data_IF_588498374172
#
_entry.id   IF_588498374172
#
_cell.length_a   1.000
_cell.length_b   1.000
_cell.length_c   1.000
_cell.angle_alpha   90.00
_cell.angle_beta   90.00
_cell.angle_gamma   90.00
#
_symmetry.space_group_name_H-M   'P 1'
#
loop_
_entity.id
_entity.type
_entity.pdbx_description
1 polymer ?
#
# COMPACT_ATOMS: atom_id res chain seq x y z
N UNK A 1 24.15 18.94 19.39
CA UNK A 1 22.61 19.02 18.95
C UNK A 1 21.24 18.96 20.03
N UNK A 2 20.24 19.37 19.66
CA UNK A 2 18.64 19.12 20.84
C UNK A 2 18.76 17.33 20.77
N UNK A 3 18.07 17.25 21.92
CA UNK A 3 18.07 15.66 21.75
C UNK A 3 16.90 15.10 20.88
N UNK A 4 16.41 14.21 20.58
CA UNK A 4 15.64 13.53 19.85
C UNK A 4 14.06 14.40 20.92
N UNK A 5 14.06 13.49 22.08
CA UNK A 5 12.56 13.85 23.08
C UNK A 5 11.99 15.72 23.03
N UNK A 6 13.45 16.22 23.44
CA UNK A 6 13.69 17.73 23.58
C UNK A 6 12.83 18.07 21.75
N UNK A 7 13.61 17.99 20.93
CA UNK A 7 12.65 18.16 19.58
C UNK A 7 11.36 18.25 19.43
N UNK A 8 10.64 16.77 19.87
CA UNK A 8 9.41 16.44 19.77
C UNK A 8 8.46 16.92 20.84
N UNK A 9 8.57 17.12 22.03
CA UNK A 9 8.18 17.71 22.86
C UNK A 9 8.03 19.27 23.50
N UNK A 10 8.97 19.89 22.63
CA UNK A 10 8.64 21.62 22.48
C UNK A 10 7.88 22.08 21.29
N UNK A 11 6.78 21.63 21.98
CA UNK A 11 5.72 22.65 21.24
C UNK A 11 6.12 24.29 20.62
N UNK A 12 7.20 24.81 20.41
CA UNK A 12 7.67 26.43 19.82
C UNK A 12 8.80 25.53 19.34
N UNK A 13 9.28 24.47 19.45
CA UNK A 13 10.70 23.87 18.58
C UNK A 13 9.51 24.05 16.43
N UNK A 14 10.55 24.39 15.52
CA UNK A 14 10.21 24.88 14.55
C UNK A 14 11.94 24.62 14.14
N UNK A 15 11.80 24.02 12.15
CA UNK A 15 13.60 24.08 11.98
C UNK A 15 13.90 25.51 11.11
N UNK A 16 15.05 25.95 11.29
CA UNK A 16 14.74 27.05 10.42
C UNK A 16 15.06 27.18 9.20
N UNK A 17 14.65 27.92 8.28
CA UNK A 17 14.58 27.55 6.84
C UNK A 17 15.96 26.72 6.00
N UNK A 18 16.94 27.24 5.92
CA UNK A 18 18.46 26.40 6.05
C UNK A 18 18.44 25.14 6.59
N UNK A 19 17.85 24.34 7.52
CA UNK A 19 17.57 23.51 8.45
C UNK A 19 16.76 22.25 7.30
N UNK A 20 15.18 23.51 7.24
CA UNK A 20 14.10 22.98 6.45
C UNK A 20 14.95 22.16 5.07
N UNK A 21 15.60 22.63 4.81
CA UNK A 21 15.78 21.98 2.98
C UNK A 21 17.02 21.07 3.13
N UNK A 22 17.65 21.16 3.74
CA UNK A 22 18.58 19.66 4.38
C UNK A 22 17.73 19.10 4.89
N UNK A 23 17.04 19.22 6.09
CA UNK A 23 16.15 17.78 5.85
C UNK A 23 15.29 17.56 4.55
N UNK A 24 14.80 17.95 4.24
CA UNK A 24 14.44 17.74 2.98
C UNK A 24 14.97 17.16 1.84
N UNK A 25 16.29 17.50 1.69
CA UNK A 25 17.06 16.94 0.92
C UNK A 25 17.19 15.83 1.32
N UNK A 26 17.36 15.17 2.44
CA UNK A 26 17.43 13.93 3.40
C UNK A 26 16.43 13.28 3.22
N UNK A 27 15.19 13.65 3.39
CA UNK A 27 13.83 13.03 3.06
C UNK A 27 13.87 12.34 1.96
N UNK A 28 14.29 13.28 0.88
CA UNK A 28 13.77 12.76 -0.75
C UNK A 28 15.10 11.66 -1.14
N UNK A 29 16.21 11.60 -0.59
CA UNK A 29 16.76 10.29 -0.70
C UNK A 29 16.80 9.04 0.02
N UNK A 30 15.67 9.22 0.64
CA UNK A 30 14.94 7.76 1.44
C UNK A 30 13.96 7.31 0.55
N UNK A 31 13.74 6.58 -0.49
CA UNK A 31 12.65 6.13 -1.23
C UNK A 31 11.14 5.72 -0.39
N UNK A 32 11.36 5.08 0.78
CA UNK A 32 10.27 4.56 1.73
C UNK A 32 9.67 6.11 1.95
N UNK A 33 10.30 7.07 2.26
CA UNK A 33 9.86 8.50 2.70
C UNK A 33 9.44 9.27 2.02
N UNK A 34 9.44 9.37 0.77
CA UNK A 34 9.23 10.52 -0.36
C UNK A 34 7.57 9.87 -0.65
N UNK A 35 6.69 10.76 -0.42
CA UNK A 35 5.22 10.72 -0.80
C UNK A 35 5.50 11.27 -2.54
N UNK A 36 5.42 10.76 -2.97
CA UNK A 36 4.94 10.21 -4.71
C UNK A 36 3.34 10.94 -5.09
N UNK A 37 3.23 11.97 -4.51
CA UNK A 37 2.30 12.74 -4.46
C UNK A 37 1.70 13.63 -6.30
N UNK A 38 0.73 13.22 -6.79
CA UNK A 38 0.07 13.60 -7.78
C UNK A 38 1.59 13.56 -9.41
N UNK A 39 0.87 13.10 -10.78
CA UNK A 39 1.60 13.74 -11.84
C UNK A 39 2.04 12.55 -12.62
N UNK A 40 2.78 10.97 -11.78
CA UNK A 40 3.27 10.16 -12.15
C UNK A 40 2.64 8.86 -12.02
N UNK A 41 1.88 8.01 -13.32
CA UNK A 41 1.37 7.03 -13.47
C UNK A 41 2.92 6.41 -13.21
N UNK A 42 2.55 5.27 -12.10
CA UNK A 42 3.56 4.18 -11.27
C UNK A 42 5.04 4.64 -11.67
N UNK A 43 5.05 5.76 -11.44
CA UNK A 43 6.26 6.62 -12.03
C UNK A 43 7.67 5.99 -11.04
N UNK A 44 8.55 5.79 -12.11
CA UNK A 44 9.96 4.65 -12.59
C UNK A 44 10.01 3.83 -10.68
N UNK A 45 9.55 2.83 -11.07
CA UNK A 45 9.78 1.80 -9.62
C UNK A 45 11.56 1.64 -9.18
N UNK A 46 11.85 1.90 -8.01
CA UNK A 46 12.92 1.64 -7.72
C UNK A 46 13.84 0.58 -8.17
N UNK A 47 14.75 1.23 -9.37
CA UNK A 47 15.33 0.47 -10.42
C UNK A 47 16.63 -0.39 -9.19
N UNK A 48 16.26 -1.99 -9.67
CA UNK A 48 16.83 -2.53 -8.56
C UNK A 48 18.06 -2.56 -8.39
N UNK A 49 18.64 -2.13 -7.39
CA UNK A 49 20.33 -1.93 -6.97
C UNK A 49 20.59 -3.83 -7.29
N UNK A 50 21.71 -3.94 -7.66
CA UNK A 50 22.38 -4.54 -8.64
C UNK A 50 22.69 -5.92 -7.75
N UNK A 51 21.65 -6.55 -7.73
CA UNK A 51 21.14 -7.97 -6.38
C UNK A 51 22.59 -9.15 -6.72
N UNK A 52 23.33 -9.28 -5.76
CA UNK A 52 24.59 -10.12 -6.06
C UNK A 52 24.32 -11.58 -5.70
N UNK A 53 23.04 -11.93 -5.04
CA UNK A 53 22.75 -12.54 -4.85
C UNK A 53 22.92 -14.13 -6.19
N UNK A 54 23.64 -15.56 -5.66
CA UNK A 54 23.30 -16.43 -6.69
C UNK A 54 21.97 -16.50 -6.95
N UNK A 55 21.47 -17.72 -8.05
CA UNK A 55 20.19 -18.29 -7.76
C UNK A 55 20.45 -19.67 -6.80
N UNK A 56 21.39 -20.02 -6.49
CA UNK A 56 21.57 -21.34 -5.66
C UNK A 56 21.72 -20.41 -4.41
N UNK A 57 21.88 -19.60 -4.05
CA UNK A 57 21.78 -18.64 -3.18
C UNK A 57 20.84 -18.82 -2.43
N UNK A 58 19.75 -17.93 -3.54
CA UNK A 58 18.19 -17.50 -3.14
C UNK A 58 17.64 -18.46 -3.23
N UNK A 59 17.79 -19.80 -3.76
CA UNK A 59 17.23 -21.05 -3.62
C UNK A 59 17.28 -21.70 -2.13
N UNK A 60 18.57 -21.65 -1.65
CA UNK A 60 18.94 -21.88 -0.49
C UNK A 60 18.06 -20.91 0.87
N UNK A 61 18.04 -20.09 0.71
CA UNK A 61 16.95 -18.91 1.77
C UNK A 61 15.52 -19.31 1.34
N UNK A 62 15.37 -19.25 0.59
CA UNK A 62 13.61 -19.79 -0.03
C UNK A 62 13.28 -21.23 1.16
N UNK A 63 14.66 -22.39 0.89
CA UNK A 63 14.58 -23.58 1.85
C UNK A 63 14.71 -23.51 3.07
N UNK A 64 15.43 -22.41 3.50
CA UNK A 64 15.75 -22.43 5.08
C UNK A 64 14.53 -21.31 5.69
N UNK A 65 13.86 -20.48 4.72
CA UNK A 65 12.68 -19.97 4.98
C UNK A 65 11.66 -20.77 5.72
N UNK A 66 11.38 -22.07 4.59
CA UNK A 66 10.30 -22.96 4.56
C UNK A 66 10.44 -23.89 5.77
N UNK A 67 11.92 -24.26 5.98
CA UNK A 67 12.71 -24.79 6.87
C UNK A 67 12.30 -24.86 8.53
N UNK A 68 11.97 -23.07 8.89
CA UNK A 68 11.91 -22.13 9.53
C UNK A 68 10.03 -22.52 10.08
N UNK A 69 9.21 -22.01 9.23
CA UNK A 69 8.35 -21.93 9.27
C UNK A 69 7.47 -23.38 9.75
N UNK A 70 8.34 -24.64 9.20
CA UNK A 70 8.35 -25.83 9.91
C UNK A 70 8.98 -26.52 11.09
N UNK A 71 9.19 -25.18 11.89
CA UNK A 71 10.40 -25.67 13.44
C UNK A 71 9.31 -24.82 14.07
N UNK A 72 9.09 -23.78 14.29
CA UNK A 72 8.34 -23.02 14.81
C UNK A 72 6.68 -22.25 14.91
N UNK A 73 5.96 -23.28 14.87
CA UNK A 73 4.70 -22.71 14.13
C UNK A 73 3.61 -21.59 15.06
N UNK A 74 3.67 -21.82 15.91
CA UNK A 74 2.90 -20.73 16.85
C UNK A 74 3.46 -19.18 16.69
N UNK A 75 4.20 -18.71 15.99
CA UNK A 75 4.81 -17.48 15.96
C UNK A 75 4.13 -16.62 14.65
N UNK A 76 2.92 -17.25 14.06
CA UNK A 76 2.29 -16.30 13.10
C UNK A 76 1.04 -17.16 13.11
N UNK A 77 -0.28 -16.85 13.32
CA UNK A 77 -1.74 -17.05 13.07
C UNK A 77 -2.23 -16.22 12.00
N UNK A 78 -3.13 -16.71 11.21
CA UNK A 78 -4.90 -18.01 11.72
C UNK A 78 -5.51 -17.55 10.03
N UNK A 79 -5.96 -19.22 9.85
CA UNK A 79 -6.43 -19.45 8.57
C UNK A 79 -7.93 -20.06 8.18
N UNK A 80 -8.61 -19.52 7.46
CA UNK A 80 -9.59 -20.20 6.75
C UNK A 80 -9.52 -21.06 5.45
N UNK A 81 -9.40 -22.10 5.03
CA UNK A 81 -9.70 -22.80 3.76
C UNK A 81 -9.24 -22.36 2.33
N UNK A 82 -9.22 -22.27 1.01
CA UNK A 82 -9.32 -21.81 -0.13
C UNK A 82 -9.51 -23.00 -1.41
N UNK A 83 -10.30 -24.61 -0.84
CA UNK A 83 -10.13 -25.21 -1.96
C UNK A 83 -10.16 -25.68 -3.53
N UNK A 84 -10.47 -24.35 -4.08
CA UNK A 84 -10.81 -24.55 -5.26
C UNK A 84 -9.98 -24.30 -6.28
N UNK A 85 -8.57 -24.34 -6.16
CA UNK A 85 -7.30 -23.14 -6.76
C UNK A 85 -6.42 -24.11 -7.58
N UNK A 86 -6.41 -25.37 -7.55
CA UNK A 86 -5.22 -26.56 -8.07
C UNK A 86 -5.23 -27.77 -8.65
N UNK A 87 -5.96 -27.49 -10.18
CA UNK A 87 -5.76 -28.66 -11.25
C UNK A 87 -5.62 -28.08 -12.44
N UNK A 88 -4.09 -28.42 -12.85
CA UNK A 88 -3.98 -28.14 -13.65
C UNK A 88 -3.53 -28.97 -14.52
N UNK A 89 -3.34 -28.88 -16.11
CA UNK A 89 -3.58 -30.24 -16.99
C UNK A 89 -2.24 -30.71 -17.52
N UNK A 90 -2.45 -32.09 -17.82
CA UNK A 90 -1.19 -33.11 -17.83
C UNK A 90 -0.21 -32.93 -18.69
N UNK A 91 -0.06 -32.07 -19.68
CA UNK A 91 0.87 -32.09 -20.73
C UNK A 91 2.13 -31.18 -20.98
N UNK A 92 2.77 -30.94 -19.19
CA UNK A 92 3.66 -30.47 -19.34
C UNK A 92 4.68 -31.16 -18.83
N UNK A 93 4.36 -32.49 -18.53
CA UNK A 93 5.59 -32.98 -17.00
C UNK A 93 6.71 -33.63 -17.51
N UNK A 94 7.36 -33.40 -18.30
CA UNK A 94 8.99 -33.12 -18.96
C UNK A 94 9.95 -32.94 -19.22
N UNK A 95 9.68 -31.87 -18.40
CA UNK A 95 10.52 -29.96 -18.28
C UNK A 95 11.60 -30.57 -17.17
N UNK A 96 13.01 -30.43 -17.15
CA UNK A 96 13.57 -30.02 -15.71
C UNK A 96 13.59 -29.07 -14.86
N UNK A 97 12.90 -27.77 -15.59
CA UNK A 97 12.29 -26.93 -14.98
C UNK A 97 10.95 -27.34 -13.98
N UNK A 98 10.32 -28.08 -14.55
CA UNK A 98 9.22 -28.81 -13.74
C UNK A 98 9.31 -29.80 -12.70
N UNK A 99 10.68 -30.27 -12.42
CA UNK A 99 11.06 -31.03 -10.96
C UNK A 99 11.18 -30.04 -10.00
N UNK A 100 11.69 -28.90 -10.54
CA UNK A 100 12.18 -27.62 -9.45
C UNK A 100 10.64 -26.74 -8.97
N UNK A 101 9.90 -26.79 -9.89
CA UNK A 101 8.37 -26.39 -10.29
C UNK A 101 7.38 -28.03 -8.80
N UNK A 102 7.92 -29.10 -9.37
CA UNK A 102 7.30 -30.24 -8.22
C UNK A 102 7.83 -30.58 -7.15
N UNK A 103 8.93 -30.12 -6.58
CA UNK A 103 9.39 -29.67 -5.55
C UNK A 103 9.09 -28.61 -4.66
N UNK A 104 8.74 -27.37 -5.26
CA UNK A 104 7.78 -26.42 -4.67
C UNK A 104 6.13 -27.17 -4.46
N UNK A 105 5.96 -27.61 -5.18
CA UNK A 105 4.49 -27.48 -5.33
C UNK A 105 4.40 -29.17 -4.31
N UNK A 106 5.08 -30.37 -3.82
CA UNK A 106 5.46 -30.70 -2.54
C UNK A 106 5.82 -30.54 -1.67
N UNK A 107 6.36 -28.95 -1.16
CA UNK A 107 6.86 -28.38 -0.29
C UNK A 107 5.48 -27.31 0.28
N UNK A 108 4.82 -26.89 -1.10
CA UNK A 108 3.30 -26.20 -0.87
C UNK A 108 2.33 -27.02 0.05
N UNK A 109 2.08 -27.67 -0.74
CA UNK A 109 0.96 -29.46 -0.47
C UNK A 109 1.69 -29.52 0.95
N UNK A 110 3.09 -29.99 1.33
CA UNK A 110 3.03 -29.75 2.71
C UNK A 110 2.86 -28.53 4.12
N UNK A 111 2.76 -27.70 3.18
CA UNK A 111 2.29 -26.35 4.19
C UNK A 111 1.31 -25.82 4.50
N UNK A 112 0.72 -26.64 3.11
CA UNK A 112 -1.05 -26.56 3.16
C UNK A 112 -1.47 -27.61 4.25
N UNK A 113 -1.10 -28.73 4.55
CA UNK A 113 -1.30 -29.59 5.62
C UNK A 113 -1.06 -29.37 7.10
N UNK A 114 -0.49 -27.65 7.03
CA UNK A 114 0.51 -28.03 8.35
C UNK A 114 -0.12 -26.60 9.15
N UNK A 115 0.39 -25.27 8.51
CA UNK A 115 0.74 -24.36 9.48
C UNK A 115 -0.24 -23.22 8.30
N UNK A 116 -0.64 -21.74 8.86
CA UNK A 116 -1.49 -20.79 8.33
C UNK A 116 -1.17 -20.20 7.14
N UNK A 117 -2.14 -19.82 6.26
CA UNK A 117 -1.85 -18.82 5.26
C UNK A 117 -1.20 -17.55 4.69
N UNK A 118 -1.12 -16.92 5.95
CA UNK A 118 -0.39 -15.37 6.21
C UNK A 118 1.16 -15.65 5.39
N UNK A 119 1.54 -16.60 6.33
CA UNK A 119 2.64 -17.27 6.05
C UNK A 119 3.17 -17.65 4.38
N UNK A 120 1.93 -18.75 3.94
CA UNK A 120 2.10 -18.87 2.65
C UNK A 120 1.83 -18.62 1.98
N UNK A 121 0.60 -17.37 2.03
CA UNK A 121 0.63 -16.32 0.61
C UNK A 121 2.02 -15.55 0.46
N UNK A 122 2.62 -14.98 1.45
CA UNK A 122 4.07 -14.74 1.44
C UNK A 122 5.03 -15.46 0.55
N UNK A 123 4.98 -16.96 1.35
CA UNK A 123 6.15 -17.86 0.38
C UNK A 123 5.40 -17.91 -1.27
N UNK A 124 4.22 -17.92 -1.49
CA UNK A 124 4.04 -17.88 -2.77
C UNK A 124 3.99 -16.49 -3.02
N UNK A 125 4.04 -14.95 -3.14
CA UNK A 125 4.74 -14.24 -3.33
C UNK A 125 5.98 -14.27 -3.59
N UNK A 126 7.07 -14.31 -3.07
CA UNK A 126 8.32 -14.80 -2.22
C UNK A 126 9.06 -15.95 -3.66
N UNK A 127 8.12 -16.53 -3.97
CA UNK A 127 8.46 -17.76 -5.30
C UNK A 127 8.23 -17.32 -6.35
N UNK A 128 6.86 -16.51 -6.68
CA UNK A 128 6.57 -15.59 -8.03
C UNK A 128 7.54 -14.44 -7.97
N UNK A 129 8.37 -13.82 -6.96
CA UNK A 129 9.19 -12.72 -6.99
C UNK A 129 10.81 -13.62 -7.34
N UNK A 130 10.78 -14.67 -6.83
CA UNK A 130 11.87 -15.66 -7.71
C UNK A 130 12.02 -15.73 -8.93
N UNK A 131 11.31 -16.17 -9.23
CA UNK A 131 11.23 -17.09 -11.13
C UNK A 131 11.19 -15.21 -11.85
N UNK A 132 10.69 -14.04 -11.25
CA UNK A 132 10.69 -12.21 -12.15
C UNK A 132 12.27 -12.38 -11.41
N UNK A 133 12.49 -12.41 -10.59
CA UNK A 133 14.25 -12.11 -10.46
C UNK A 133 15.50 -12.94 -11.11
N UNK A 134 15.19 -14.47 -11.32
CA UNK A 134 16.17 -15.07 -12.29
C UNK A 134 15.39 -15.39 -13.60
N UNK A 135 14.76 -14.67 -14.14
CA UNK A 135 13.80 -14.18 -15.52
C UNK A 135 13.70 -16.15 -15.48
N UNK A 136 12.70 -16.27 -14.99
CA UNK A 136 11.98 -18.26 -15.30
C UNK A 136 10.68 -17.21 -15.80
N UNK A 137 10.38 -16.12 -15.63
CA UNK A 137 9.17 -16.01 -15.65
C UNK A 137 9.61 -14.89 -16.74
N UNK A 138 8.52 -14.69 -17.68
CA UNK A 138 8.66 -13.05 -19.12
C UNK A 138 7.99 -12.19 -18.45
N UNK A 139 8.41 -11.11 -18.59
CA UNK A 139 7.61 -10.03 -17.56
C UNK A 139 5.95 -9.75 -18.42
N UNK A 140 5.96 -10.54 -19.48
CA UNK A 140 4.18 -10.30 -20.34
C UNK A 140 3.64 -11.52 -19.49
N UNK A 141 4.23 -12.28 -19.32
CA UNK A 141 3.71 -13.58 -18.39
C UNK A 141 3.51 -13.32 -17.11
N UNK A 142 4.75 -12.78 -16.32
CA UNK A 142 3.65 -12.16 -15.06
C UNK A 142 2.60 -11.40 -14.86
N UNK A 143 2.36 -10.57 -16.22
CA UNK A 143 1.74 -9.48 -16.41
C UNK A 143 0.24 -10.15 -16.39
N UNK A 144 0.24 -11.63 -17.28
CA UNK A 144 -0.58 -12.21 -17.44
C UNK A 144 -1.42 -13.07 -16.09
N UNK A 145 -0.49 -13.64 -15.24
CA UNK A 145 -0.05 -14.26 -14.08
C UNK A 145 -0.94 -13.07 -13.11
N UNK A 146 -0.80 -11.97 -12.57
CA UNK A 146 -0.73 -10.94 -11.70
C UNK A 146 -2.10 -9.91 -11.56
N UNK A 147 -2.49 -10.15 -13.05
CA UNK A 147 -3.48 -9.52 -14.00
C UNK A 147 -5.00 -10.61 -13.72
N UNK A 148 -4.59 -11.92 -14.05
CA UNK A 148 -6.29 -12.45 -13.57
C UNK A 148 -6.88 -12.54 -12.48
N UNK A 149 -7.96 -12.25 -12.32
CA UNK A 149 -9.41 -12.16 -11.21
C UNK A 149 -8.42 -12.54 -10.34
N UNK A 150 -8.30 -13.33 -9.95
CA UNK A 150 -8.04 -14.64 -8.75
C UNK A 150 -6.80 -14.37 -8.12
N UNK A 151 -6.06 -14.41 -8.86
CA UNK A 151 -4.69 -14.18 -8.50
C UNK A 151 -4.06 -12.29 -7.39
N UNK A 152 -5.20 -11.28 -8.65
CA UNK A 152 -4.84 -9.90 -8.38
C UNK A 152 -5.91 -9.98 -7.13
N UNK A 153 -7.18 -10.51 -6.92
CA UNK A 153 -7.79 -10.88 -5.30
C UNK A 153 -6.77 -10.86 -4.16
N UNK A 154 -6.21 -12.14 -4.37
CA UNK A 154 -5.52 -12.58 -3.84
C UNK A 154 -4.41 -12.16 -3.51
N UNK A 155 -3.30 -11.53 -3.85
CA UNK A 155 -2.46 -10.65 -4.18
C UNK A 155 -3.14 -8.92 -3.40
N UNK A 156 -4.12 -8.41 -3.56
CA UNK A 156 -4.05 -7.31 -2.84
C UNK A 156 -4.98 -7.24 -1.14
N UNK A 157 -5.50 -8.48 -1.65
CA UNK A 157 -5.74 -9.60 0.25
C UNK A 157 -4.58 -9.14 1.06
N UNK A 158 -3.50 -9.97 0.30
CA UNK A 158 -2.18 -10.25 1.14
C UNK A 158 -1.42 -8.74 1.43
N UNK A 159 -1.55 -7.60 0.17
CA UNK A 159 -0.94 -6.26 0.74
C UNK A 159 -1.71 -5.37 1.43
N UNK A 160 -3.11 -5.73 2.15
CA UNK A 160 -4.02 -4.82 2.92
C UNK A 160 -3.67 -6.05 4.10
N UNK A 161 -3.45 -6.87 4.00
CA UNK A 161 -3.45 -7.47 5.35
C UNK A 161 -1.97 -7.72 6.21
N UNK A 162 -1.30 -7.48 5.01
CA UNK A 162 0.38 -7.26 5.84
C UNK A 162 0.44 -6.27 6.62
N UNK A 163 -0.08 -4.50 5.96
CA UNK A 163 -0.35 -3.64 6.45
C UNK A 163 -0.89 -3.56 8.04
N UNK A 164 -2.28 -4.41 8.32
CA UNK A 164 -2.87 -4.33 8.76
C UNK A 164 -2.22 -5.19 10.37
N UNK A 165 -1.52 -6.21 9.64
CA UNK A 165 -0.97 -7.44 10.79
C UNK A 165 0.30 -6.48 11.59
N UNK A 166 1.05 -5.70 11.18
CA UNK A 166 2.47 -5.07 11.09
C UNK A 166 2.40 -3.85 12.47
N UNK A 167 1.47 -3.27 11.87
CA UNK A 167 0.80 -1.63 12.47
C UNK A 167 0.47 -1.99 14.06
N UNK A 168 0.59 -3.10 14.78
CA UNK A 168 0.38 -3.45 15.95
C UNK A 168 -0.18 -2.55 17.01
N UNK A 169 0.93 -1.83 16.62
CA UNK A 169 0.72 0.08 17.57
C UNK A 169 -0.25 1.00 17.42
N UNK A 170 -1.04 1.22 15.97
CA UNK A 170 -2.42 1.48 15.53
C UNK A 170 -3.41 1.24 15.22
N UNK A 171 -4.03 0.89 15.31
CA UNK A 171 -5.43 0.26 15.19
C UNK A 171 -6.64 1.67 14.30
N UNK A 172 -6.23 2.64 15.02
CA UNK A 172 -6.88 3.99 13.88
C UNK A 172 -6.86 3.98 12.51
N UNK A 173 -5.95 3.14 11.81
CA UNK A 173 -5.74 3.67 10.49
C UNK A 173 -5.83 2.33 9.52
N UNK A 174 -7.02 1.33 9.41
CA UNK A 174 -7.28 0.27 8.61
C UNK A 174 -7.62 0.49 7.27
N UNK A 175 -7.43 0.37 6.25
CA UNK A 175 -6.63 0.76 4.84
C UNK A 175 -7.43 2.34 4.65
N UNK A 176 -6.96 3.51 4.81
CA UNK A 176 -7.82 4.41 4.49
C UNK A 176 -6.90 5.03 3.46
N UNK A 177 -5.57 4.93 3.34
CA UNK A 177 -4.75 5.29 2.32
C UNK A 177 -4.42 4.59 0.94
N UNK A 178 -5.24 3.55 0.08
CA UNK A 178 -4.65 2.35 -0.66
C UNK A 178 -3.27 2.54 -1.61
N UNK A 179 -3.21 3.49 -2.08
CA UNK A 179 -2.22 4.36 -2.78
C UNK A 179 -1.27 4.71 -2.28
N UNK A 180 -0.72 4.96 -0.89
CA UNK A 180 -0.10 4.91 0.06
C UNK A 180 0.41 3.91 0.63
N UNK A 181 -0.54 2.60 0.65
CA UNK A 181 -0.18 1.59 1.27
C UNK A 181 0.45 0.50 0.09
N UNK A 182 0.56 0.87 -1.39
CA UNK A 182 0.75 0.08 -2.47
C UNK A 182 1.99 0.52 -2.38
N UNK A 183 2.44 2.12 -2.79
CA UNK A 183 3.47 2.64 -2.82
C UNK A 183 4.68 2.04 -1.89
N UNK A 184 4.36 2.00 -0.31
CA UNK A 184 5.08 1.61 0.93
C UNK A 184 5.43 -0.29 0.15
N UNK A 185 4.25 -1.17 -0.59
CA UNK A 185 4.56 -2.42 -0.61
C UNK A 185 5.30 -2.61 -1.91
N UNK A 186 5.12 -1.54 -2.79
CA UNK A 186 7.04 -1.28 -3.75
C UNK A 186 7.91 -1.30 -3.02
N UNK A 187 8.40 -0.90 -2.18
CA UNK A 187 9.70 -1.17 -0.92
C UNK A 187 9.35 -2.32 -0.32
N UNK A 188 8.78 -3.36 -0.13
CA UNK A 188 8.78 -4.45 0.72
C UNK A 188 9.04 -5.48 -0.62
N UNK A 189 9.40 -6.94 0.10
CA UNK A 189 9.66 -8.14 -0.39
C UNK A 189 8.44 -8.03 -1.20
N UNK A 190 9.00 -8.83 -2.47
CA UNK A 190 8.19 -9.04 -4.18
C UNK A 190 7.59 -7.61 -4.76
N UNK A 191 8.21 -6.23 -4.27
CA UNK A 191 7.09 -5.69 -4.97
C UNK A 191 7.54 -5.20 -5.87
N UNK A 192 9.17 -5.31 -6.37
CA UNK A 192 10.04 -5.10 -7.09
C UNK A 192 9.12 -6.01 -8.84
N UNK A 193 8.53 -7.09 -7.97
CA UNK A 193 8.03 -8.01 -9.70
C UNK A 193 6.77 -7.12 -10.59
N UNK A 194 6.43 -6.26 -9.82
CA UNK A 194 5.62 -5.37 -10.62
C UNK A 194 6.70 -4.03 -11.74
N UNK A 195 7.71 -4.22 -11.79
CA UNK A 195 8.48 -3.71 -12.57
C UNK A 195 8.59 -4.59 -14.05
N UNK A 196 8.56 -3.24 -15.03
CA UNK A 196 8.15 -3.67 -16.54
C UNK A 196 7.12 -4.65 -17.20
N UNK A 197 5.94 -4.35 -15.88
CA UNK A 197 4.95 -5.06 -16.47
C UNK A 197 4.02 -4.11 -17.22
N UNK A 198 3.24 -4.93 -18.32
CA UNK A 198 2.75 -4.24 -19.36
C UNK A 198 1.55 -3.50 -18.73
N UNK A 199 1.48 -1.75 -19.03
CA UNK A 199 -0.04 -0.98 -18.36
C UNK A 199 -1.04 -1.35 -18.25
N UNK A 200 -1.59 -2.44 -19.12
CA UNK A 200 -2.53 -2.87 -19.00
C UNK A 200 -3.07 -4.21 -18.00
N UNK A 201 -1.87 -4.63 -17.82
CA UNK A 201 -2.00 -5.90 -16.65
C UNK A 201 -1.76 -5.26 -15.37
N UNK A 202 -1.16 -4.01 -15.16
CA UNK A 202 -1.27 -2.78 -13.88
C UNK A 202 -2.37 -2.31 -13.97
N UNK A 203 -2.87 -1.26 -14.50
CA UNK A 203 -4.24 -1.03 -14.34
C UNK A 203 -5.57 -2.43 -14.40
N UNK A 204 -5.45 -3.45 -14.51
CA UNK A 204 -6.24 -4.20 -14.32
C UNK A 204 -6.43 -4.98 -13.12
N UNK A 205 -4.37 -4.88 -11.87
CA UNK A 205 -3.94 -5.33 -11.03
C UNK A 205 -4.44 -3.84 -9.98
N UNK A 206 -4.70 -2.62 -10.11
CA UNK A 206 -5.10 -1.54 -9.58
C UNK A 206 -6.53 -1.65 -9.44
N UNK A 207 -7.79 -1.72 -10.70
CA UNK A 207 -8.92 -1.79 -10.19
C UNK A 207 -8.93 -3.34 -9.49
N UNK A 208 -8.50 -4.50 -9.17
CA UNK A 208 -9.06 -5.40 -8.90
C UNK A 208 -8.57 -5.08 -7.20
N UNK A 209 -7.59 -4.56 -6.96
CA UNK A 209 -6.54 -3.84 -5.72
C UNK A 209 -7.15 -2.46 -5.04
N UNK A 210 -7.79 -1.71 -5.84
CA UNK A 210 -9.09 -0.49 -5.48
C UNK A 210 -10.43 -1.47 -5.03
N UNK A 211 -10.82 -2.52 -5.73
CA UNK A 211 -11.68 -3.12 -5.24
C UNK A 211 -12.03 -3.75 -4.01
N UNK A 212 -10.38 -4.43 -3.66
CA UNK A 212 -10.67 -5.04 -2.21
C UNK A 212 -10.29 -4.33 -0.86
N UNK A 213 -10.03 -3.46 -1.62
CA UNK A 213 -9.52 -1.89 -0.40
C UNK A 213 -10.90 -1.16 -0.15
N UNK A 214 -12.12 -1.50 -1.31
CA UNK A 214 -13.63 -0.85 -0.78
C UNK A 214 -14.13 -2.01 -0.17
N UNK A 215 -14.04 -3.14 -0.75
CA UNK A 215 -14.73 -4.27 0.08
C UNK A 215 -14.16 -4.69 1.38
N UNK A 216 -13.13 -4.05 1.99
CA UNK A 216 -12.04 -4.31 2.96
C UNK A 216 -13.04 -3.38 4.55
N UNK A 217 -13.46 -2.48 3.73
CA UNK A 217 -14.63 -1.63 4.93
C UNK A 217 -15.84 -2.58 5.68
N UNK A 218 -16.62 -3.97 4.76
CA UNK A 218 -17.17 -4.81 5.41
C UNK A 218 -16.24 -4.69 6.88
N UNK A 219 -15.27 -5.17 7.00
CA UNK A 219 -14.30 -5.83 8.50
C UNK A 219 -14.29 -5.14 8.65
N UNK A 220 -13.96 -3.84 9.08
CA UNK A 220 -14.19 -2.24 9.92
C UNK A 220 -15.07 -2.93 11.29
N UNK A 221 -14.34 -2.53 12.62
CA UNK A 221 -15.13 -2.24 14.20
C UNK A 221 -16.05 -1.31 13.75
N UNK A 222 -17.41 -2.13 14.34
CA UNK A 222 -18.71 -1.49 13.94
C UNK A 222 -18.38 0.05 14.82
N UNK A 223 -17.63 0.43 15.83
CA UNK A 223 -17.68 1.95 16.09
C UNK A 223 -16.53 2.60 15.17
N UNK A 224 -16.14 2.07 14.23
CA UNK A 224 -15.05 2.53 13.15
C UNK A 224 -15.90 2.99 12.27
N UNK A 225 -17.32 2.56 12.03
CA UNK A 225 -18.26 2.53 10.59
C UNK A 225 -19.54 3.33 11.07
N UNK A 226 -20.04 4.21 9.91
CA UNK A 226 -21.54 4.98 10.13
C UNK A 226 -22.42 3.97 9.75
N UNK A 227 -23.19 3.47 10.86
CA UNK A 227 -24.29 2.36 10.74
C UNK A 227 -25.24 3.43 9.65
N UNK A 228 -25.58 4.37 9.44
CA UNK A 228 -26.08 4.68 8.58
C UNK A 228 -25.53 5.18 6.85
N UNK A 229 -24.47 4.97 6.56
CA UNK A 229 -24.17 4.69 5.68
C UNK A 229 -23.70 3.99 4.81
N UNK A 230 -23.77 2.23 5.36
CA UNK A 230 -23.60 1.09 5.24
C UNK A 230 -24.11 0.58 3.98
N UNK A 231 -25.61 0.63 4.30
CA UNK A 231 -26.11 0.62 3.05
C UNK A 231 -25.65 1.31 1.04
N UNK A 232 -25.63 2.87 1.70
CA UNK A 232 -25.24 3.48 0.47
C UNK A 232 -23.60 3.00 0.08
N UNK A 233 -22.49 2.78 1.14
CA UNK A 233 -20.98 1.95 0.81
C UNK A 233 -21.54 0.82 -0.19
N UNK A 234 -22.36 -0.16 0.75
CA UNK A 234 -22.21 -1.53 -0.04
C UNK A 234 -23.10 -1.41 -1.38
N UNK A 235 -23.96 -0.60 -2.06
CA UNK A 235 -24.60 -0.16 -3.31
C UNK A 235 -23.12 0.02 -4.14
N UNK A 236 -22.71 1.26 -4.01
CA UNK A 236 -21.47 2.02 -4.31
C UNK A 236 -20.18 0.91 -5.14
N UNK A 237 -20.23 0.05 -4.09
CA UNK A 237 -18.95 -1.04 -4.41
C UNK A 237 -19.41 -2.16 -5.49
N UNK A 238 -21.04 -2.29 -5.36
CA UNK A 238 -22.12 -3.28 -6.51
C UNK A 238 -21.74 -2.26 -7.62
N UNK A 239 -22.38 -0.94 -7.82
CA UNK A 239 -22.26 0.05 -8.54
C UNK A 239 -21.31 0.17 -9.22
N UNK A 240 -20.30 0.04 -8.78
CA UNK A 240 -18.79 0.39 -9.35
C UNK A 240 -18.03 -0.33 -10.13
N UNK A 241 -17.97 -1.75 -9.11
CA UNK A 241 -17.32 -2.84 -9.53
C UNK A 241 -17.76 -3.74 -10.08
N UNK A 242 -18.94 -3.81 -10.36
CA UNK A 242 -19.84 -5.02 -10.97
C UNK A 242 -19.19 -5.81 -11.93
N UNK A 243 -18.23 -4.87 -12.74
CA UNK A 243 -17.69 -5.51 -14.35
C UNK A 243 -16.58 -5.86 -14.02
N UNK A 244 -15.53 -7.30 -14.37
CA UNK A 244 -14.46 -7.41 -13.83
C UNK A 244 -13.67 -6.33 -15.72
N UNK A 245 -12.56 -5.77 -15.94
CA UNK A 245 -12.21 -5.23 -16.38
C UNK A 245 -11.67 -6.41 -17.56
N UNK A 246 -11.29 -5.92 -18.90
CA UNK A 246 -10.80 -6.88 -20.05
C UNK A 246 -9.90 -7.52 -19.81
N UNK A 247 -9.59 -8.46 -19.53
CA UNK A 247 -8.64 -9.51 -19.50
C UNK A 247 -7.23 -9.12 -20.74
N UNK A 248 -5.87 -8.85 -20.12
CA UNK A 248 -4.75 -8.95 -21.00
C UNK A 248 -4.99 -10.06 -22.20
N UNK A 249 -5.00 -11.14 -21.54
CA UNK A 249 -4.89 -11.98 -22.66
C UNK A 249 -6.13 -12.17 -23.70
N UNK A 250 -7.06 -11.65 -23.38
CA UNK A 250 -8.47 -11.57 -24.54
C UNK A 250 -7.89 -9.78 -25.68
N UNK A 251 -6.57 -9.06 -25.46
CA UNK A 251 -6.75 -8.20 -25.97
C UNK A 251 -5.36 -9.10 -27.61
N UNK A 252 -5.19 -10.07 -27.39
CA UNK A 252 -3.71 -10.71 -27.48
C UNK A 252 -4.48 -11.01 -29.49
N UNK A 253 -5.65 -11.88 -29.51
CA UNK A 253 -6.30 -12.07 -30.85
C UNK A 253 -7.31 -10.61 -31.71
N UNK A 254 -7.52 -9.54 -31.11
CA UNK A 254 -7.60 -9.04 -31.40
C UNK A 254 -6.57 -7.25 -32.59
N UNK A 255 -6.67 -7.85 -33.92
CA UNK A 255 -5.52 -6.73 -35.13
C UNK A 255 -5.90 -5.47 -34.76
N UNK A 256 -5.69 -4.50 -34.33
CA UNK A 256 -5.79 -3.21 -34.45
C UNK A 256 -4.95 -2.52 -33.44
N UNK A 257 -4.72 -1.00 -33.62
CA UNK A 257 -3.57 -0.45 -32.95
C UNK A 257 -4.06 0.49 -31.72
N UNK A 258 -3.80 1.17 -30.48
CA UNK A 258 -4.51 0.80 -29.30
C UNK A 258 -4.96 0.24 -28.84
N UNK A 259 -4.15 -0.64 -28.11
CA UNK A 259 -4.92 -1.70 -27.11
C UNK A 259 -4.81 -1.10 -25.89
N UNK A 260 -5.79 0.05 -25.30
CA UNK A 260 -5.99 0.56 -24.21
C UNK A 260 -6.91 -0.32 -23.18
N UNK A 261 -6.35 -0.24 -21.91
CA UNK A 261 -7.35 -0.21 -20.42
C UNK A 261 -8.60 0.64 -20.53
N UNK A 262 -9.95 -0.68 -20.72
CA UNK A 262 -10.83 0.14 -20.90
C UNK A 262 -11.62 -0.15 -19.88
N UNK A 263 -12.50 0.72 -18.80
CA UNK A 263 -13.22 0.48 -17.49
C UNK A 263 -14.58 1.42 -17.90
N UNK A 264 -15.23 0.59 -18.07
CA UNK A 264 -16.91 1.25 -18.78
C UNK A 264 -17.80 1.35 -17.41
N UNK A 265 -17.31 2.49 -16.49
CA UNK A 265 -18.46 2.86 -15.41
C UNK A 265 -19.65 3.56 -15.78
N UNK A 266 -20.82 3.16 -15.65
CA UNK A 266 -21.95 4.17 -15.79
C UNK A 266 -21.77 5.38 -15.25
N UNK A 267 -22.11 6.29 -15.89
CA UNK A 267 -22.35 7.81 -15.75
C UNK A 267 -22.59 8.13 -14.17
N UNK A 268 -24.21 7.38 -13.88
CA UNK A 268 -24.79 7.58 -12.92
C UNK A 268 -24.45 7.20 -11.62
N UNK A 269 -23.40 5.70 -11.52
CA UNK A 269 -22.48 5.56 -10.77
C UNK A 269 -21.26 6.38 -9.84
N UNK A 270 -21.03 7.15 -11.27
CA UNK A 270 -19.89 8.34 -10.91
C UNK A 270 -20.89 9.55 -9.94
N UNK A 271 -22.09 9.77 -10.70
CA UNK A 271 -22.66 11.16 -10.17
C UNK A 271 -23.07 10.93 -8.64
N UNK A 272 -23.67 9.14 -8.40
CA UNK A 272 -24.32 8.90 -7.23
C UNK A 272 -22.70 8.64 -6.12
N UNK A 273 -21.93 8.44 -6.38
CA UNK A 273 -20.29 8.46 -5.68
C UNK A 273 -19.92 10.22 -5.51
N UNK A 274 -19.55 10.88 -6.50
CA UNK A 274 -19.53 12.35 -6.45
C UNK A 274 -20.65 12.82 -5.38
N UNK A 275 -21.84 12.75 -5.32
CA UNK A 275 -22.87 13.43 -4.61
C UNK A 275 -22.68 12.68 -3.01
N UNK A 276 -22.36 11.59 -2.81
CA UNK A 276 -22.05 11.07 -1.37
C UNK A 276 -21.18 11.77 -0.70
N UNK A 277 -19.75 11.84 -1.53
CA UNK A 277 -19.06 12.61 -1.37
C UNK A 277 -19.30 14.24 -0.87
N UNK A 278 -19.76 14.37 -1.56
CA UNK A 278 -20.14 16.08 -0.89
C UNK A 278 -21.39 16.20 0.13
N UNK A 279 -22.05 14.77 0.14
CA UNK A 279 -23.07 15.26 1.41
C UNK A 279 -23.01 14.26 2.44
N UNK A 280 -22.04 13.76 2.71
CA UNK A 280 -21.38 13.04 3.58
C UNK A 280 -20.96 13.83 4.56
N UNK A 281 -20.85 15.43 4.59
CA UNK A 281 -21.14 16.59 5.64
C UNK A 281 -21.99 16.33 6.86
N UNK A 282 -23.67 15.74 6.14
CA UNK A 282 -24.20 15.42 7.21
C UNK A 282 -24.35 13.95 8.40
N UNK A 283 -23.26 14.13 7.86
CA UNK A 283 -22.69 12.52 8.62
C UNK A 283 -21.45 12.43 9.41
N UNK A 284 -20.96 13.66 10.39
CA UNK A 284 -20.28 14.07 10.87
C UNK A 284 -18.89 12.55 11.71
N UNK A 285 -19.69 11.72 11.61
CA UNK A 285 -18.96 10.97 12.49
C UNK A 285 -18.57 9.37 11.13
N UNK A 286 -17.99 9.87 10.02
CA UNK A 286 -17.69 9.16 9.07
C UNK A 286 -16.57 9.30 7.91
N UNK A 287 -15.00 9.46 9.42
CA UNK A 287 -14.08 9.66 8.20
C UNK A 287 -13.23 8.66 7.48
N UNK A 288 -13.97 6.98 7.80
CA UNK A 288 -13.90 5.82 7.34
C UNK A 288 -14.32 6.11 5.52
N UNK A 289 -15.81 6.25 5.72
CA UNK A 289 -16.31 6.47 4.39
C UNK A 289 -15.94 7.57 3.68
N UNK A 290 -15.44 9.14 4.00
CA UNK A 290 -15.15 9.98 3.17
C UNK A 290 -13.72 9.49 2.73
N UNK A 291 -12.67 8.89 3.45
CA UNK A 291 -12.08 8.35 3.13
C UNK A 291 -11.91 7.37 1.92
N UNK A 292 -12.94 6.16 1.89
CA UNK A 292 -13.15 5.33 0.99
C UNK A 292 -13.81 5.72 -0.38
N UNK A 293 -14.67 7.19 -0.21
CA UNK A 293 -15.12 7.52 -1.35
C UNK A 293 -14.27 8.16 -1.95
N UNK A 294 -12.97 8.95 -1.38
CA UNK A 294 -12.19 9.90 -2.00
C UNK A 294 -11.16 8.94 -2.80
N UNK A 295 -10.49 7.87 -2.27
CA UNK A 295 -9.84 7.38 -3.21
C UNK A 295 -9.83 6.68 -4.05
N UNK A 296 -11.26 6.01 -4.04
CA UNK A 296 -12.03 5.75 -5.39
C UNK A 296 -12.23 7.17 -6.64
N UNK A 297 -12.64 7.86 -6.01
CA UNK A 297 -12.58 9.38 -7.04
C UNK A 297 -11.65 9.64 -7.53
N UNK A 298 -10.43 9.37 -6.71
CA UNK A 298 -8.67 9.59 -7.32
C UNK A 298 -8.64 8.78 -7.86
N UNK A 299 -8.85 7.71 -7.92
CA UNK A 299 -8.77 5.85 -9.04
C UNK A 299 -9.26 5.65 -9.94
N UNK A 300 -10.51 6.80 -10.12
CA UNK A 300 -11.31 6.78 -11.39
C UNK A 300 -11.37 7.88 -11.93
N UNK A 301 -10.52 9.06 -11.49
CA UNK A 301 -10.47 10.52 -12.25
C UNK A 301 -8.28 9.96 -12.66
N UNK A 302 -8.10 9.27 -12.05
CA UNK A 302 -6.59 9.15 -12.90
C UNK A 302 -6.59 8.45 -14.07
N UNK A 303 -7.68 7.19 -14.24
CA UNK A 303 -8.01 6.51 -15.27
C UNK A 303 -8.67 7.33 -15.95
N UNK A 304 -9.83 7.97 -16.02
CA UNK A 304 -10.76 8.67 -16.77
C UNK A 304 -10.96 10.45 -16.07
N UNK A 305 -9.78 11.10 -16.61
CA UNK A 305 -10.16 12.13 -16.11
C UNK A 305 -11.88 12.97 -16.55
N UNK A 306 -12.34 12.99 -17.57
CA UNK A 306 -13.38 13.29 -17.96
C UNK A 306 -14.23 12.25 -17.02
N UNK A 307 -14.61 11.51 -16.08
CA UNK A 307 -15.49 11.15 -15.41
C UNK A 307 -16.07 11.86 -14.45
N UNK A 308 -14.99 12.46 -13.64
CA UNK A 308 -15.31 14.10 -12.69
C UNK A 308 -15.42 15.71 -13.34
N UNK A 309 -15.06 15.32 -14.46
CA UNK A 309 -15.65 16.94 -15.42
C UNK A 309 -16.29 18.14 -14.78
N UNK A 310 -17.13 17.66 -14.88
CA UNK A 310 -18.49 18.52 -14.66
C UNK A 310 -18.82 18.56 -13.00
N UNK A 311 -17.97 18.28 -12.52
CA UNK A 311 -18.04 17.70 -10.64
C UNK A 311 -16.80 18.90 -10.38
N UNK A 312 -15.67 18.56 -11.14
CA UNK A 312 -14.37 19.81 -10.71
C UNK A 312 -15.00 20.82 -11.33
N UNK A 313 -15.56 21.27 -12.12
CA UNK A 313 -16.08 22.20 -12.41
C UNK A 313 -16.99 23.09 -11.80
N UNK A 314 -17.35 22.39 -10.41
CA UNK A 314 -17.82 22.88 -9.64
C UNK A 314 -17.16 23.69 -7.97
N UNK A 315 -17.14 24.73 -7.91
CA UNK A 315 -16.19 25.11 -6.63
C UNK A 315 -16.53 23.96 -5.17
N UNK A 316 -17.70 23.41 -5.04
CA UNK A 316 -17.92 23.06 -3.57
C UNK A 316 -17.07 21.66 -3.61
N UNK A 317 -17.30 20.53 -4.84
CA UNK A 317 -16.60 19.50 -4.84
C UNK A 317 -15.37 19.94 -5.49
N UNK A 318 -14.62 20.35 -5.89
CA UNK A 318 -13.29 20.71 -6.17
C UNK A 318 -12.36 20.95 -4.73
N UNK A 319 -12.82 22.36 -4.06
CA UNK A 319 -12.60 22.62 -2.83
C UNK A 319 -12.33 21.51 -1.35
N UNK A 320 -13.69 20.74 -1.48
CA UNK A 320 -13.26 19.23 -0.61
C UNK A 320 -12.42 18.40 -1.16
N UNK A 321 -12.26 18.11 -2.39
CA UNK A 321 -11.53 17.03 -3.22
C UNK A 321 -9.95 17.77 -3.01
N UNK A 322 -9.77 18.88 -3.05
CA UNK A 322 -8.53 19.53 -3.11
C UNK A 322 -7.84 19.65 -1.55
N UNK A 323 -9.21 19.66 -0.79
CA UNK A 323 -9.04 19.41 0.88
C UNK A 323 -8.44 18.28 0.88
N UNK A 324 -8.88 16.93 0.77
CA UNK A 324 -8.66 15.79 1.20
C UNK A 324 -7.62 15.19 0.81
N UNK A 325 -7.19 15.48 -1.22
CA UNK A 325 -6.17 15.07 -1.51
C UNK A 325 -4.57 15.67 -0.75
N UNK A 326 -4.84 17.07 -0.09
CA UNK A 326 -3.55 17.50 0.75
C UNK A 326 -3.62 17.31 2.05
N UNK A 327 -4.68 16.73 2.74
CA UNK A 327 -4.79 16.25 3.97
C UNK A 327 -3.92 14.81 4.01
N UNK A 328 -4.52 14.20 2.94
CA UNK A 328 -4.12 12.91 2.47
C UNK A 328 -2.57 12.87 2.52
N UNK A 329 -1.97 13.67 1.65
CA UNK A 329 -0.43 14.24 1.89
C UNK A 329 0.43 13.94 2.56
N UNK A 330 0.04 15.01 4.36
CA UNK A 330 0.83 14.95 5.22
C UNK A 330 0.30 13.44 6.06
N UNK A 331 -0.90 13.12 5.85
CA UNK A 331 -1.35 11.79 6.41
C UNK A 331 -0.18 10.60 5.83
N UNK A 332 0.25 9.95 4.73
CA UNK A 332 0.88 9.87 4.23
C UNK A 332 2.38 9.61 4.52
N UNK A 333 2.92 10.86 4.66
CA UNK A 333 4.14 11.60 5.76
C UNK A 333 4.61 11.29 6.78
N UNK A 334 3.52 10.66 7.25
CA UNK A 334 3.25 10.56 8.96
C UNK A 334 3.28 8.72 8.76
N UNK A 335 2.90 8.00 7.99
CA UNK A 335 2.54 7.03 7.34
C UNK A 335 3.86 6.04 7.07
N UNK A 336 4.20 6.87 6.11
CA UNK A 336 5.63 6.36 5.94
C UNK A 336 6.87 6.92 6.75
N UNK A 337 6.45 7.70 7.84
CA UNK A 337 8.26 7.92 8.82
C UNK A 337 7.48 6.47 9.69
N UNK A 338 6.21 6.13 9.95
CA UNK A 338 6.00 4.96 11.25
C UNK A 338 6.61 4.33 10.66
N UNK A 339 6.38 3.14 9.22
CA UNK A 339 7.10 2.29 8.35
C UNK A 339 8.61 2.32 8.70
N UNK A 340 9.20 3.70 7.88
CA UNK A 340 10.60 3.70 8.05
C UNK A 340 11.14 3.21 9.75
N UNK A 341 10.81 3.63 10.18
CA UNK A 341 11.37 3.70 11.71
C UNK A 341 11.20 1.98 12.26
N UNK A 342 9.78 1.16 12.04
CA UNK A 342 9.71 0.00 12.09
C UNK A 342 10.75 -0.85 10.98
N UNK A 343 11.07 -0.83 9.95
CA UNK A 343 12.15 -1.28 8.90
C UNK A 343 13.58 -1.11 9.54
N UNK A 344 13.82 0.07 9.93
CA UNK A 344 15.15 0.25 10.45
C UNK A 344 15.51 0.47 11.52
N UNK A 345 14.81 0.26 12.64
CA UNK A 345 14.99 0.75 13.83
C UNK A 345 14.32 -0.56 14.60
N UNK A 346 13.51 -1.47 13.90
CA UNK A 346 12.96 -2.51 14.88
C UNK A 346 13.56 -3.48 14.12
N UNK A 347 14.02 -4.84 15.28
CA UNK A 347 14.52 -5.74 14.48
C UNK A 347 13.31 -6.90 13.35
N UNK A 348 12.07 -6.28 13.81
CA UNK A 348 10.72 -6.96 13.03
C UNK A 348 10.75 -7.01 11.53
N UNK A 349 12.11 -8.39 11.09
CA UNK A 349 12.21 -8.19 9.50
C UNK A 349 11.58 -9.17 8.34
N UNK A 350 10.13 -9.55 8.89
CA UNK A 350 9.38 -9.55 7.85
C UNK A 350 8.81 -8.66 7.00
N UNK A 351 9.04 -7.40 7.09
CA UNK A 351 8.78 -6.61 5.92
C UNK A 351 10.19 -6.87 4.34
N UNK A 352 11.22 -7.47 5.00
CA UNK A 352 11.99 -7.64 3.86
C UNK A 352 11.65 -9.05 2.92
N UNK A 353 12.48 -8.57 2.25
CA UNK A 353 13.15 -10.43 1.26
C UNK A 353 13.65 -11.19 1.79
N UNK A 354 13.35 -12.17 1.48
CA UNK A 354 14.40 -13.64 2.19
C UNK A 354 15.47 -13.79 1.27
N UNK A 355 15.30 -12.82 -0.02
CA UNK A 355 16.35 -13.13 -0.93
C UNK A 355 17.06 -11.39 -1.20
N UNK A 356 16.78 -10.83 -0.89
CA UNK A 356 16.97 -9.34 -0.54
C UNK A 356 17.58 -8.60 1.11
N UNK A 357 18.33 -9.28 1.90
CA UNK A 357 18.42 -9.18 3.47
C UNK A 357 19.26 -7.89 2.80
N UNK A 358 19.56 -6.91 3.42
CA UNK A 358 20.97 -5.76 2.98
C UNK A 358 21.92 -6.39 3.24
N UNK A 359 23.13 -6.59 2.78
CA UNK A 359 24.35 -6.40 3.07
C UNK A 359 24.36 -4.69 3.58
N UNK A 360 24.58 -4.51 5.30
CA UNK A 360 24.31 -3.36 5.12
C UNK A 360 25.75 -2.76 4.69
N UNK A 361 25.23 -1.77 4.34
CA UNK A 361 26.12 -0.56 3.55
C UNK A 361 26.41 0.33 4.82
N UNK A 362 27.28 0.62 5.39
CA UNK A 362 27.40 1.53 6.30
C UNK A 362 26.76 2.74 6.01
N UNK A 363 25.62 3.31 6.58
CA UNK A 363 24.77 4.58 6.60
C UNK A 363 25.86 5.75 7.08
N UNK A 364 26.18 7.10 6.03
CA UNK A 364 27.01 7.70 6.60
C UNK A 364 26.59 8.60 7.97
N UNK A 365 25.97 8.46 8.60
CA UNK A 365 25.28 8.90 9.77
C UNK A 365 24.54 8.03 11.04
N UNK A 366 24.52 8.46 11.96
CA UNK A 366 24.36 7.44 13.21
C UNK A 366 23.02 7.00 13.01
N UNK A 367 22.28 5.96 14.06
CA UNK A 367 21.12 6.13 14.25
C UNK A 367 20.59 7.09 15.09
N UNK A 368 21.02 7.66 16.38
CA UNK A 368 20.60 8.70 16.87
C UNK A 368 20.91 10.01 16.15
N UNK A 369 21.92 9.99 14.88
CA UNK A 369 21.39 11.65 14.10
C UNK A 369 20.42 11.22 12.73
N UNK A 370 20.09 9.94 13.05
CA UNK A 370 18.92 10.04 12.00
C UNK A 370 17.49 10.43 12.55
N UNK A 371 17.57 9.14 13.72
CA UNK A 371 16.04 9.66 14.74
C UNK A 371 15.84 11.54 14.78
N UNK A 372 17.36 12.58 15.20
CA UNK A 372 16.96 13.24 15.23
C UNK A 372 16.97 14.30 14.24
N UNK A 373 17.04 13.64 13.24
CA UNK A 373 16.97 14.26 11.51
C UNK A 373 14.71 14.44 11.58
N UNK A 374 14.66 12.93 11.26
CA UNK A 374 13.06 12.42 11.31
C UNK A 374 11.86 13.40 12.52
N UNK A 375 13.17 13.34 13.68
CA UNK A 375 12.29 14.47 15.09
C UNK A 375 12.09 15.60 14.12
N UNK A 376 12.63 16.30 13.82
CA UNK A 376 13.02 17.88 13.18
C UNK A 376 11.63 17.71 11.55
N UNK A 377 12.13 16.93 10.80
CA UNK A 377 10.92 16.32 9.88
C UNK A 377 9.48 16.03 10.51
N UNK A 378 8.62 15.74 11.27
CA UNK A 378 7.99 15.43 12.14
C UNK A 378 7.33 16.78 12.18
N UNK A 379 8.43 18.02 12.87
CA UNK A 379 7.70 18.96 13.22
C UNK A 379 7.21 20.22 12.12
N UNK A 380 8.43 19.65 10.69
CA UNK A 380 7.71 20.26 9.31
C UNK A 380 6.49 19.61 8.80
N UNK A 381 6.11 18.77 9.39
CA UNK A 381 4.72 18.02 8.42
C UNK A 381 3.91 18.73 9.42
N UNK A 382 4.24 18.88 10.86
CA UNK A 382 3.40 19.34 12.13
C UNK A 382 2.78 21.01 11.48
N UNK A 383 4.37 21.59 11.30
CA UNK A 383 4.17 22.90 10.64
C UNK A 383 3.14 23.23 9.80
N UNK A 384 3.28 22.82 8.27
CA UNK A 384 3.13 22.66 7.22
C UNK A 384 1.69 22.30 7.22
N UNK A 385 1.13 21.22 8.24
CA UNK A 385 -0.59 21.04 8.06
C UNK A 385 -1.16 22.19 8.76
N UNK A 386 -0.57 22.75 10.17
CA UNK A 386 -1.34 23.77 10.84
C UNK A 386 -1.55 24.97 9.92
N UNK A 387 -0.38 25.28 9.22
CA UNK A 387 -0.64 26.84 8.41
C UNK A 387 -1.50 26.70 6.68
N UNK A 388 -1.49 25.13 7.02
CA UNK A 388 -2.72 24.76 5.73
C UNK A 388 -4.22 24.80 6.09
N UNK A 389 -4.20 24.32 7.16
CA UNK A 389 -5.75 24.26 7.96
C UNK A 389 -5.83 24.47 9.08
N UNK A 390 -4.86 25.23 10.08
CA UNK A 390 -5.22 25.66 11.37
C UNK A 390 -5.75 26.63 11.65
N UNK A 391 -6.80 26.67 10.16
CA UNK A 391 -7.92 28.03 10.30
C UNK A 391 -9.20 27.12 10.14
N UNK A 392 -9.29 26.73 9.40
CA UNK A 392 -10.30 25.65 9.17
C UNK A 392 -11.08 25.35 10.67
N UNK A 393 -12.27 25.58 11.26
CA UNK A 393 -12.89 25.37 12.42
C UNK A 393 -13.58 24.46 12.48
N UNK A 394 -14.31 23.84 13.18
CA UNK A 394 -15.31 22.95 13.07
C UNK A 394 -16.94 22.88 12.83
N UNK A 395 -17.08 24.35 12.14
CA UNK A 395 -18.08 24.78 11.89
C UNK A 395 -18.30 24.62 10.36
N UNK A 396 -17.12 24.95 9.93
CA UNK A 396 -16.70 24.69 8.53
C UNK A 396 -17.17 23.24 7.70
N UNK A 397 -18.01 23.48 6.47
CA UNK A 397 -18.34 22.36 5.55
C UNK A 397 -17.04 21.27 5.13
N UNK A 398 -15.87 22.48 5.50
CA UNK A 398 -14.29 21.55 4.55
C UNK A 398 -13.66 20.84 5.94
N UNK A 399 -14.17 20.84 7.02
CA UNK A 399 -13.70 20.32 8.31
C UNK A 399 -13.18 18.73 8.61
N UNK A 400 -14.36 18.60 8.06
CA UNK A 400 -14.40 16.67 7.49
C UNK A 400 -13.01 16.67 6.70
N UNK A 401 -13.06 17.21 5.31
CA UNK A 401 -12.11 17.18 4.49
C UNK A 401 -10.54 17.17 4.84
N UNK A 402 -10.40 17.88 6.01
CA UNK A 402 -9.09 18.68 6.39
C UNK A 402 -8.68 17.16 6.78
N UNK A 403 -9.60 16.40 7.70
CA UNK A 403 -9.17 14.90 8.57
C UNK A 403 -8.22 14.96 10.28
N UNK A 404 -8.87 16.23 10.48
CA UNK A 404 -8.18 16.77 11.90
C UNK A 404 -7.58 15.78 13.06
N UNK A 405 -8.85 15.27 13.21
CA UNK A 405 -8.79 13.68 14.64
C UNK A 405 -7.50 12.98 13.76
N UNK A 406 -8.42 12.99 12.41
CA UNK A 406 -7.28 11.70 12.25
C UNK A 406 -5.48 12.15 12.03
N UNK A 407 -5.37 13.22 11.53
CA UNK A 407 -4.25 13.77 11.55
C UNK A 407 -3.27 13.63 12.65
N UNK A 408 -4.02 14.47 14.01
CA UNK A 408 -3.51 15.16 15.19
C UNK A 408 -3.70 12.84 16.08
N UNK A 409 -4.17 12.23 15.47
CA UNK A 409 -3.99 10.57 16.39
C UNK A 409 -2.78 10.28 15.80
N UNK A 410 -2.31 10.37 14.51
CA UNK A 410 -1.29 9.61 13.71
C UNK A 410 -0.01 10.46 14.11
N UNK A 411 0.20 11.51 13.60
CA UNK A 411 0.82 12.69 14.59
C UNK A 411 1.47 12.22 15.70
N UNK A 412 0.50 12.17 16.85
CA UNK A 412 0.31 11.63 18.45
C UNK A 412 1.57 9.89 18.35
N UNK A 413 0.95 9.08 17.65
CA UNK A 413 1.46 7.68 17.35
C UNK A 413 3.24 7.99 16.57
N UNK A 414 3.20 8.68 16.10
CA UNK A 414 4.45 8.86 14.99
C UNK A 414 5.46 9.41 16.29
N UNK A 415 5.06 10.54 17.13
CA UNK A 415 5.61 10.88 18.32
C UNK A 415 6.27 10.38 19.29
N UNK A 416 4.69 9.21 19.10
CA UNK A 416 5.38 8.41 20.40
C UNK A 416 6.37 6.87 20.28
N UNK A 417 6.17 6.42 19.09
CA UNK A 417 6.97 5.37 18.44
C UNK A 417 8.83 6.24 18.39
N UNK A 418 8.83 7.55 18.11
CA UNK A 418 10.34 8.19 18.00
C UNK A 418 10.55 7.93 19.63
N UNK A 419 9.92 8.36 20.72
CA UNK A 419 10.66 8.75 21.71
C UNK A 419 10.72 7.20 22.77
N UNK A 420 9.60 6.35 21.90
CA UNK A 420 10.16 4.23 22.29
C UNK A 420 11.15 3.98 22.31
N UNK A 421 11.90 4.48 20.78
CA UNK A 421 12.77 3.82 19.90
C UNK A 421 13.97 4.77 20.61
N UNK A 422 14.06 5.77 20.95
CA UNK A 422 15.05 6.76 22.09
C UNK A 422 15.15 6.34 23.05
N UNK A 423 13.90 5.74 24.31
CA UNK A 423 14.39 4.93 25.37
C UNK A 423 14.90 3.66 25.25
N UNK A 424 15.14 2.78 24.35
CA UNK A 424 15.12 1.69 23.82
C UNK A 424 17.10 1.39 23.03
N UNK A 425 17.37 2.63 22.89
CA UNK A 425 18.68 2.40 22.47
C UNK A 425 19.58 2.92 23.37
#
# INVERSE_FOLDING_TARGET
MPSVASIIEDSKYSPKPSEEATIERHISNIPQLGYRGDGVVVGELPKSVANKNSRRADLKSLRESLNRIRRDPERFFEYQDPKEFLNPPAWNQAQPSNKHSQTLDQIHEKIETTHPALSMKRLVCETIYFFSKHQLISQYKLGILLSGNLASQAFSRHILESFAVDHTISRNWLPLNLKNILNNWFHFSCGNMFEGMPETSKQTFLYYFNRIGFEYYRYYPAELRNQRLKGAMNELEDLLFDKNPTRPENLVNASGNQRSFSLNVKSSSVEKLARLFIDIQQHPDSPSELAHLFQVIDYFNNINPRAFQTFKDTPDFQTKFDSMSSSRQFLAQLENLQIYLETEFNQRRWLNSIFDQSTVNPKSISPLEELQILAKYIKIIEAKYIKKFGMVTESSQLYQYCQHKLFQECLRATKSMMLKLVTSS
#
